data_IF_236221802309
#
_entry.id   IF_236221802309
#
_cell.length_a   1.000
_cell.length_b   1.000
_cell.length_c   1.000
_cell.angle_alpha   90.00
_cell.angle_beta   90.00
_cell.angle_gamma   90.00
#
_symmetry.space_group_name_H-M   'P 1'
#
loop_
_entity.id
_entity.type
_entity.pdbx_description
1 polymer ?
#
# COMPACT_ATOMS: atom_id res chain seq x y z
N UNK A 1 -21.25 11.43 14.11
CA UNK A 1 -21.38 10.62 12.69
C UNK A 1 -20.47 12.25 11.76
N UNK A 2 -19.48 12.24 12.05
CA UNK A 2 -19.20 13.45 11.78
C UNK A 2 -18.18 14.21 10.04
N UNK A 3 -17.68 12.96 9.80
CA UNK A 3 -17.03 13.47 8.57
C UNK A 3 -17.37 13.14 7.08
N UNK A 4 -19.35 12.71 7.45
CA UNK A 4 -20.40 12.89 5.85
C UNK A 4 -19.46 13.71 5.08
N UNK A 5 -19.37 15.36 4.74
CA UNK A 5 -18.95 16.16 3.72
C UNK A 5 -17.11 15.17 3.44
N UNK A 6 -17.12 15.29 1.91
CA UNK A 6 -15.77 14.95 1.51
C UNK A 6 -14.79 16.54 1.90
N UNK A 7 -14.06 16.40 2.21
CA UNK A 7 -13.22 17.59 2.48
C UNK A 7 -11.84 17.13 1.28
N UNK A 8 -11.64 17.65 0.42
CA UNK A 8 -10.78 17.95 -0.88
C UNK A 8 -9.28 17.87 0.00
N UNK A 9 -8.84 19.50 0.68
CA UNK A 9 -7.79 19.58 1.46
C UNK A 9 -7.32 18.83 2.36
N UNK A 10 -8.21 18.70 3.38
CA UNK A 10 -7.81 17.34 3.78
C UNK A 10 -7.42 16.31 3.73
N UNK A 11 -8.06 15.48 3.01
CA UNK A 11 -7.98 14.36 1.94
C UNK A 11 -6.66 14.51 1.63
N UNK A 12 -6.42 15.51 0.59
CA UNK A 12 -4.41 15.57 -0.10
C UNK A 12 -3.68 15.68 1.08
N UNK A 13 -3.76 16.54 2.47
CA UNK A 13 -2.64 16.58 3.40
C UNK A 13 -2.68 15.11 3.99
N UNK A 14 -4.18 14.51 4.34
CA UNK A 14 -3.15 13.16 5.38
C UNK A 14 -3.01 12.23 3.94
N UNK A 15 -3.28 11.99 3.26
CA UNK A 15 -2.73 11.45 2.07
C UNK A 15 -0.99 11.62 1.54
N UNK A 16 -0.55 13.03 2.06
CA UNK A 16 0.61 12.97 1.63
C UNK A 16 1.75 12.48 2.87
N UNK A 17 0.92 12.49 4.13
CA UNK A 17 1.38 12.28 5.00
C UNK A 17 1.52 10.57 5.53
N UNK A 18 0.43 10.12 5.23
CA UNK A 18 0.55 8.89 5.18
C UNK A 18 1.71 7.96 4.34
N UNK A 19 1.24 8.56 3.09
CA UNK A 19 2.39 8.35 2.18
C UNK A 19 4.02 8.08 2.50
N UNK A 20 4.11 9.05 3.83
CA UNK A 20 5.59 8.83 4.34
C UNK A 20 5.55 7.68 4.47
N UNK A 21 4.68 7.14 5.49
CA UNK A 21 4.45 5.35 5.69
C UNK A 21 4.93 4.34 4.37
N UNK A 22 3.95 4.54 3.69
CA UNK A 22 4.02 4.11 2.65
C UNK A 22 5.14 3.62 2.30
N UNK A 23 5.85 4.75 1.08
CA UNK A 23 7.13 4.86 0.69
C UNK A 23 8.22 4.14 1.71
N UNK A 24 8.41 4.47 3.41
CA UNK A 24 9.25 3.95 4.10
C UNK A 24 9.28 2.48 4.06
N UNK A 25 7.74 1.97 4.12
CA UNK A 25 7.73 0.12 3.82
C UNK A 25 7.95 -0.28 3.05
N UNK A 26 7.67 0.53 1.85
CA UNK A 26 7.48 -0.33 0.58
C UNK A 26 8.92 -0.58 0.20
N UNK A 27 9.91 0.55 0.39
CA UNK A 27 11.03 0.70 0.26
C UNK A 27 11.96 -0.66 1.06
N UNK A 28 11.74 -0.69 2.19
CA UNK A 28 11.72 -1.44 3.37
C UNK A 28 11.54 -3.00 2.96
N UNK A 29 10.19 -2.92 2.51
CA UNK A 29 10.13 -4.28 2.02
C UNK A 29 10.43 -4.78 0.82
N UNK A 30 11.23 -4.21 0.08
CA UNK A 30 11.94 -4.47 -1.57
C UNK A 30 13.09 -4.42 -1.15
N UNK A 31 13.75 -3.67 -0.63
CA UNK A 31 14.98 -3.76 -0.45
C UNK A 31 15.55 -5.01 0.53
N UNK A 32 14.90 -5.41 1.27
CA UNK A 32 15.35 -6.17 1.92
C UNK A 32 14.59 -7.83 1.82
N UNK A 33 13.10 -7.77 1.32
CA UNK A 33 12.61 -8.98 1.19
C UNK A 33 12.51 -9.04 -0.41
N UNK A 34 11.32 -8.49 -1.26
CA UNK A 34 11.56 -8.57 -2.26
C UNK A 34 12.27 -8.93 -3.57
N UNK A 35 13.39 -7.74 -3.31
CA UNK A 35 14.42 -7.89 -3.94
C UNK A 35 15.20 -8.98 -4.04
N UNK A 36 15.71 -9.70 -2.69
CA UNK A 36 16.51 -10.91 -2.70
C UNK A 36 16.03 -12.00 -3.30
N UNK A 37 14.29 -12.35 -3.35
CA UNK A 37 13.31 -13.20 -3.58
C UNK A 37 13.32 -12.97 -5.53
N UNK A 38 13.23 -11.75 -5.99
CA UNK A 38 13.30 -11.57 -7.15
C UNK A 38 14.99 -12.26 -7.77
N UNK A 39 15.90 -11.78 -7.25
CA UNK A 39 16.93 -12.43 -7.37
C UNK A 39 17.00 -13.56 -7.68
N UNK A 40 17.18 -14.35 -6.91
CA UNK A 40 16.99 -16.06 -6.40
C UNK A 40 15.74 -16.71 -7.60
N UNK A 41 14.86 -15.97 -7.32
CA UNK A 41 13.85 -16.13 -8.94
C UNK A 41 13.95 -16.62 -10.39
N UNK A 42 14.87 -15.24 -10.91
CA UNK A 42 15.64 -15.13 -11.73
C UNK A 42 17.03 -15.62 -11.95
N UNK A 43 17.40 -16.17 -10.67
CA UNK A 43 18.82 -16.19 -10.76
C UNK A 43 19.64 -16.42 -12.22
N UNK A 44 19.54 -14.89 -12.54
CA UNK A 44 20.47 -14.36 -13.66
C UNK A 44 20.05 -14.67 -15.04
N UNK A 45 18.77 -14.69 -14.74
CA UNK A 45 18.28 -15.14 -16.33
C UNK A 45 17.46 -13.97 -16.89
N UNK A 46 17.41 -12.59 -16.13
CA UNK A 46 17.09 -11.45 -16.21
C UNK A 46 17.31 -10.58 -15.48
N UNK A 47 18.31 -9.14 -16.12
CA UNK A 47 18.50 -8.18 -15.41
C UNK A 47 17.14 -7.76 -14.55
N UNK A 48 17.48 -7.66 -13.17
CA UNK A 48 16.71 -7.13 -12.58
C UNK A 48 16.80 -5.56 -12.39
N UNK A 49 16.22 -4.39 -12.88
CA UNK A 49 15.83 -3.26 -13.18
C UNK A 49 16.97 -2.65 -12.55
N UNK A 50 17.98 -2.08 -12.28
CA UNK A 50 19.12 -1.25 -11.25
C UNK A 50 17.77 -0.29 -10.99
N UNK A 51 17.92 0.47 -9.42
CA UNK A 51 17.12 1.63 -9.22
C UNK A 51 17.66 2.78 -9.30
N UNK A 52 17.46 3.09 -10.50
CA UNK A 52 17.79 4.10 -11.73
C UNK A 52 16.87 5.36 -11.50
N UNK A 53 17.48 6.74 -10.99
CA UNK A 53 16.43 7.28 -11.08
C UNK A 53 15.25 7.91 -11.39
N UNK A 54 14.95 7.26 -12.67
CA UNK A 54 13.61 6.95 -13.43
C UNK A 54 12.45 5.80 -13.03
N UNK A 55 13.61 4.62 -12.00
CA UNK A 55 12.49 3.69 -11.71
C UNK A 55 12.49 3.99 -10.38
N UNK A 56 13.14 4.99 -9.35
CA UNK A 56 12.72 5.73 -8.41
C UNK A 56 11.50 6.41 -8.46
N UNK A 57 11.54 7.49 -9.26
CA UNK A 57 10.14 7.79 -9.14
C UNK A 57 8.86 7.57 -9.71
N UNK A 58 8.75 6.79 -10.57
CA UNK A 58 7.66 5.72 -10.98
C UNK A 58 7.29 4.76 -9.68
N UNK A 59 8.30 5.18 -8.85
CA UNK A 59 8.21 3.94 -7.94
C UNK A 59 7.52 4.85 -6.92
N UNK A 60 7.57 5.85 -6.37
CA UNK A 60 7.09 7.18 -5.95
C UNK A 60 5.67 7.09 -5.87
N UNK A 61 5.69 7.62 -7.37
CA UNK A 61 4.37 7.58 -7.66
C UNK A 61 2.99 6.70 -7.41
N UNK A 62 3.67 4.91 -8.06
CA UNK A 62 2.95 4.01 -7.45
C UNK A 62 2.80 4.07 -5.89
N UNK A 63 3.59 4.19 -4.94
CA UNK A 63 3.41 3.96 -3.79
C UNK A 63 2.72 5.75 -3.28
N UNK A 64 2.55 6.89 -3.98
CA UNK A 64 1.50 7.76 -3.68
C UNK A 64 0.23 7.75 -3.84
N UNK A 65 0.06 6.69 -5.03
CA UNK A 65 -1.10 5.97 -5.51
C UNK A 65 -1.70 5.44 -4.87
N UNK A 66 -1.14 4.69 -3.91
CA UNK A 66 -1.60 3.52 -3.08
C UNK A 66 -2.05 3.86 -1.93
N UNK A 67 -1.04 5.02 -1.75
CA UNK A 67 -1.52 5.95 0.00
C UNK A 67 -3.21 6.53 -0.75
N UNK A 68 -3.25 6.95 -1.75
CA UNK A 68 -4.40 7.91 -2.10
C UNK A 68 -5.52 7.37 -1.87
N UNK A 69 -5.65 5.95 -2.71
CA UNK A 69 -7.01 4.95 -2.81
C UNK A 69 -6.79 4.46 -1.01
N UNK A 70 -5.57 3.94 -0.41
CA UNK A 70 -5.46 3.13 0.86
C UNK A 70 -6.76 4.56 1.76
N UNK A 71 -6.29 5.93 1.51
CA UNK A 71 -6.97 7.13 2.60
C UNK A 71 -8.37 7.14 1.98
N UNK A 72 -8.71 7.12 0.96
CA UNK A 72 -10.01 7.39 0.29
C UNK A 72 -11.08 6.20 0.80
N UNK A 73 -9.99 5.02 0.33
CA UNK A 73 -10.46 3.58 1.04
C UNK A 73 -11.43 3.32 2.55
N UNK A 74 -10.53 4.31 3.36
CA UNK A 74 -10.71 4.48 4.54
C UNK A 74 -11.94 5.46 5.11
N UNK A 75 -11.62 6.52 4.43
CA UNK A 75 -12.62 8.00 4.66
C UNK A 75 -13.92 7.21 4.28
N UNK A 76 -14.08 6.41 3.18
CA UNK A 76 -15.44 5.65 2.99
C UNK A 76 -15.82 4.84 3.99
N UNK A 77 -15.00 4.04 4.54
CA UNK A 77 -15.13 3.32 5.61
C UNK A 77 -15.62 3.77 6.85
N UNK A 78 -14.87 5.41 7.30
CA UNK A 78 -15.23 5.88 8.16
C UNK A 78 -16.47 6.54 8.30
N UNK A 79 -17.33 7.00 6.71
CA UNK A 79 -18.49 7.71 6.69
C UNK A 79 -19.55 6.31 7.02
N UNK A 80 -19.38 5.23 6.43
CA UNK A 80 -20.37 4.09 6.83
C UNK A 80 -20.06 3.36 8.12
N UNK A 81 -19.37 3.36 8.58
CA UNK A 81 -18.92 2.22 9.92
C UNK A 81 -18.24 3.34 11.04
N UNK A 82 -18.25 4.91 10.88
CA UNK A 82 -17.25 5.39 11.84
C UNK A 82 -16.35 5.55 11.62
N UNK A 83 -15.17 6.49 12.81
CA UNK A 83 -13.66 5.96 12.64
C UNK A 83 -13.54 5.13 13.61
N UNK A 84 -12.91 3.76 13.34
CA UNK A 84 -12.97 2.71 14.51
C UNK A 84 -12.12 1.10 14.02
N UNK A 85 -11.67 0.57 14.65
CA UNK A 85 -10.79 -0.41 14.07
C UNK A 85 -11.29 -1.23 13.36
N UNK A 86 -12.82 -1.13 13.06
CA UNK A 86 -13.57 -1.86 11.54
C UNK A 86 -13.25 -1.45 10.57
N UNK A 87 -13.26 -0.13 10.63
CA UNK A 87 -13.03 0.82 9.15
C UNK A 87 -11.07 0.74 8.64
N UNK A 88 -10.06 0.69 9.99
CA UNK A 88 -8.94 0.26 9.46
C UNK A 88 -9.02 -0.74 8.86
N UNK A 89 -9.66 -1.78 9.48
CA UNK A 89 -9.56 -3.24 9.02
C UNK A 89 -9.82 -3.20 7.34
N UNK A 90 -11.07 -3.43 7.42
CA UNK A 90 -11.79 -3.29 6.01
C UNK A 90 -10.77 -2.45 5.23
N UNK A 91 -10.34 -1.18 5.28
CA UNK A 91 -9.80 -0.49 4.41
C UNK A 91 -8.55 -0.77 3.85
N UNK A 92 -7.60 -0.98 5.19
CA UNK A 92 -6.44 -1.91 4.90
C UNK A 92 -6.65 -2.91 4.11
N UNK A 93 -7.05 -3.82 4.32
CA UNK A 93 -7.45 -5.40 3.81
C UNK A 93 -7.85 -4.81 2.44
N UNK A 94 -9.26 -4.27 2.06
CA UNK A 94 -9.46 -4.23 0.78
C UNK A 94 -8.52 -3.61 -0.08
N UNK A 95 -7.97 -2.55 0.06
CA UNK A 95 -6.85 -1.46 -0.42
C UNK A 95 -5.51 -2.72 -0.83
N UNK A 96 -5.18 -3.72 0.09
CA UNK A 96 -3.94 -4.68 0.21
C UNK A 96 -4.65 -5.42 -1.04
N UNK A 97 -5.65 -6.30 -0.96
CA UNK A 97 -6.56 -7.16 -1.63
C UNK A 97 -6.16 -6.51 -3.63
N UNK A 98 -6.60 -5.28 -3.17
CA UNK A 98 -7.48 -4.86 -4.98
C UNK A 98 -6.21 -4.31 -5.36
N UNK A 99 -4.75 -4.28 -4.79
CA UNK A 99 -3.63 -3.86 -5.13
C UNK A 99 -2.96 -5.02 -5.42
N UNK A 100 -2.10 -5.15 -4.13
CA UNK A 100 -0.72 -6.38 -4.27
C UNK A 100 -1.66 -7.23 -4.15
N UNK A 101 -2.59 -7.64 -3.66
CA UNK A 101 -3.39 -9.19 -3.87
C UNK A 101 -3.23 -9.42 -5.29
N UNK A 102 -3.86 -8.73 -6.33
CA UNK A 102 -4.66 -8.54 -7.68
C UNK A 102 -3.15 -9.05 -8.25
N UNK A 103 -2.15 -7.74 -7.89
CA UNK A 103 -0.76 -7.89 -8.70
C UNK A 103 -0.55 -9.04 -8.32
N UNK A 104 -0.27 -9.62 -7.41
CA UNK A 104 0.42 -11.25 -7.42
C UNK A 104 -0.23 -12.65 -7.98
N UNK A 105 -1.39 -12.27 -8.26
CA UNK A 105 -1.89 -13.06 -8.78
C UNK A 105 -1.91 -12.96 -10.27
N UNK A 106 -1.85 -11.72 -10.93
CA UNK A 106 -1.39 -11.32 -12.31
C UNK A 106 0.10 -11.96 -12.27
N UNK A 107 0.41 -11.90 -12.14
CA UNK A 107 2.43 -12.02 -11.89
C UNK A 107 2.26 -13.54 -11.79
N UNK A 108 2.02 -14.24 -10.70
CA UNK A 108 2.01 -15.64 -10.87
C UNK A 108 1.50 -16.42 -12.29
N UNK A 109 0.18 -15.94 -12.49
CA UNK A 109 -0.76 -16.25 -13.78
C UNK A 109 0.22 -16.15 -14.97
N UNK A 110 0.92 -15.34 -15.32
CA UNK A 110 2.10 -15.14 -16.01
C UNK A 110 3.45 -15.47 -15.99
N UNK A 111 3.29 -16.20 -14.94
CA UNK A 111 5.02 -16.59 -15.17
C UNK A 111 6.32 -15.48 -14.87
N UNK A 112 5.51 -14.54 -13.99
CA UNK A 112 6.48 -13.55 -13.26
C UNK A 112 6.66 -13.41 -11.76
N UNK A 113 6.41 -14.59 -11.39
CA UNK A 113 6.08 -14.75 -10.16
C UNK A 113 5.81 -16.43 -9.63
N UNK A 114 6.04 -16.48 -8.18
CA UNK A 114 5.90 -17.77 -7.22
C UNK A 114 4.91 -17.85 -6.46
N UNK A 115 4.02 -18.36 -5.88
CA UNK A 115 3.07 -18.24 -4.98
C UNK A 115 4.04 -18.23 -3.60
N UNK A 116 4.80 -19.17 -3.54
CA UNK A 116 5.66 -19.07 -2.13
C UNK A 116 6.59 -17.46 -2.00
N UNK A 117 6.90 -16.80 -2.97
CA UNK A 117 7.38 -15.27 -2.59
C UNK A 117 6.04 -14.36 -2.31
N UNK A 118 4.79 -14.58 -2.95
CA UNK A 118 3.51 -13.64 -2.68
C UNK A 118 3.08 -14.58 -1.25
N UNK A 119 3.65 -15.37 -0.81
CA UNK A 119 2.72 -15.69 0.32
C UNK A 119 3.71 -14.96 2.08
N UNK A 120 4.86 -14.77 1.48
CA UNK A 120 5.56 -14.02 2.04
C UNK A 120 5.76 -12.00 2.05
N UNK A 121 5.31 -12.15 0.87
CA UNK A 121 5.47 -10.47 0.92
C UNK A 121 3.64 -9.75 1.08
N UNK A 122 2.49 -10.72 0.45
CA UNK A 122 1.72 -10.43 0.87
C UNK A 122 1.14 -9.90 2.36
N UNK A 123 1.00 -10.68 3.46
CA UNK A 123 1.12 -10.47 4.71
C UNK A 123 2.01 -9.74 5.39
N UNK A 124 3.26 -8.95 5.16
CA UNK A 124 3.85 -7.93 4.89
C UNK A 124 3.26 -6.57 4.44
N UNK A 125 3.04 -6.61 3.06
CA UNK A 125 2.00 -5.44 2.97
C UNK A 125 0.86 -5.19 3.26
N UNK A 126 0.26 -6.32 3.47
CA UNK A 126 -1.32 -5.99 4.04
C UNK A 126 -0.99 -5.50 5.69
N UNK A 127 -0.26 -5.71 6.09
CA UNK A 127 0.28 -4.98 7.46
C UNK A 127 0.76 -3.73 7.72
N UNK A 128 1.51 -3.24 6.68
CA UNK A 128 1.92 -2.11 6.18
C UNK A 128 0.44 -1.00 6.31
N UNK A 129 -0.50 -2.00 5.08
CA UNK A 129 -1.64 -1.08 4.53
C UNK A 129 -2.50 -1.20 5.89
N UNK A 130 -2.49 -1.95 7.44
CA UNK A 130 -3.39 -1.60 8.26
C UNK A 130 -2.61 -0.80 8.84
N UNK A 131 -1.47 -0.60 8.65
CA UNK A 131 -0.88 0.61 9.64
C UNK A 131 -1.12 1.78 8.94
N UNK A 132 -0.58 2.14 7.66
CA UNK A 132 -0.96 3.20 7.27
C UNK A 132 -2.62 3.86 7.20
N UNK A 133 -3.45 2.49 7.21
CA UNK A 133 -4.94 2.92 7.28
C UNK A 133 -4.96 3.47 9.38
N UNK A 134 -4.91 3.21 9.94
CA UNK A 134 -4.28 3.59 11.20
C UNK A 134 -3.75 5.21 11.56
N UNK A 135 -2.74 5.20 10.61
CA UNK A 135 -2.11 6.55 10.91
C UNK A 135 -3.37 7.84 9.82
N UNK A 136 -4.12 7.41 8.89
CA UNK A 136 -5.14 8.00 8.65
C UNK A 136 -6.50 8.27 9.68
N UNK A 137 -6.81 7.12 9.79
CA UNK A 137 -7.73 6.82 11.23
C UNK A 137 -7.19 8.73 12.13
N UNK A 138 -6.29 8.24 12.59
CA UNK A 138 -5.59 9.41 13.73
C UNK A 138 -5.44 10.87 13.20
N UNK A 139 -5.14 11.26 11.81
CA UNK A 139 -5.40 12.09 11.17
C UNK A 139 -6.38 13.07 11.05
N UNK A 140 -7.40 11.89 10.43
CA UNK A 140 -8.52 12.55 10.40
C UNK A 140 -9.21 13.01 11.92
N UNK A 141 -9.39 12.28 12.99
CA UNK A 141 -9.64 11.98 14.31
C UNK A 141 -8.92 14.09 15.13
N UNK A 142 -8.02 13.98 14.48
CA UNK A 142 -6.97 15.45 14.66
C UNK A 142 -8.04 16.79 13.99
N UNK A 143 -8.32 16.54 12.99
CA UNK A 143 -8.83 17.37 12.29
C UNK A 143 -10.34 17.31 12.44
N UNK A 144 -11.15 17.37 13.32
CA UNK A 144 -12.28 17.72 13.53
C UNK A 144 -12.87 18.69 14.21
#
# INVERSE_FOLDING_TARGET
>A
MENKVFNLKQFVIITLITSIWIHIAEVARAMFVAFPLMEKFFAGRIPIGAMEVSNALIWGIWDTLLSAVLVFIFWLCSVAFGNNLKSIIISGTTTAFATIGIFWIASVNTGLGVWSTAAILFPIAWAEMIIGAFIASKLYSKNK
#
